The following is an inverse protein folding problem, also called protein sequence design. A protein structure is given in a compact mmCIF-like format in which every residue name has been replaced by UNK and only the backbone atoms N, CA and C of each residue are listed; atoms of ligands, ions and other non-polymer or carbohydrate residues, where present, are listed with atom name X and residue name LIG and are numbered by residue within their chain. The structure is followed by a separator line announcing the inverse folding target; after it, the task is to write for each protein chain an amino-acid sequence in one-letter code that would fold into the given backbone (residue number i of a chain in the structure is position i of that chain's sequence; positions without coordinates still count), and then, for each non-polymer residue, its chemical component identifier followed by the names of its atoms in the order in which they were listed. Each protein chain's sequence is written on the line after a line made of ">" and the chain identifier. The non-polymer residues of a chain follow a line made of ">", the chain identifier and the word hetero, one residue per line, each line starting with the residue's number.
data_IF_590703864629
#
_entry.id   IF_590703864629
#
_cell.length_a   1.000
_cell.length_b   1.000
_cell.length_c   1.000
_cell.angle_alpha   90.00
_cell.angle_beta   90.00
_cell.angle_gamma   90.00
#
_symmetry.space_group_name_H-M   'P 1'
#
loop_
_entity.id
_entity.type
_entity.pdbx_description
1 polymer ?
#
# COMPACT_ATOMS: atom_id res chain seq x y z
N UNK A 1 7.39 -8.72 -5.89
CA UNK A 1 7.57 -7.06 -5.95
C UNK A 1 8.98 -6.81 -6.48
N UNK A 2 10.10 -6.81 -5.88
CA UNK A 2 11.49 -6.90 -5.85
C UNK A 2 11.77 -7.39 -7.65
N UNK A 3 11.53 -8.65 -7.87
CA UNK A 3 11.84 -8.98 -9.10
C UNK A 3 11.12 -8.56 -10.07
N UNK A 4 10.09 -7.62 -10.22
CA UNK A 4 9.38 -7.32 -10.89
C UNK A 4 9.21 -5.95 -11.17
N UNK A 5 9.41 -5.10 -10.57
CA UNK A 5 9.88 -3.80 -10.35
C UNK A 5 10.96 -3.05 -9.59
N UNK A 6 12.17 -3.95 -9.33
CA UNK A 6 13.46 -3.44 -9.45
C UNK A 6 14.07 -2.47 -8.69
N UNK A 7 12.30 -1.76 -7.86
CA UNK A 7 12.90 -1.14 -6.79
C UNK A 7 11.72 -1.35 -5.79
N UNK A 8 12.21 -2.00 -4.51
CA UNK A 8 11.05 -1.73 -3.38
C UNK A 8 11.95 -1.87 -2.01
N UNK A 9 11.47 -0.38 -1.23
CA UNK A 9 11.98 -0.02 -0.20
C UNK A 9 10.71 -0.35 0.86
N UNK A 10 11.22 -0.69 1.64
CA UNK A 10 10.03 -0.98 3.21
C UNK A 10 10.48 -0.48 4.49
N UNK A 11 9.76 -0.01 5.34
CA UNK A 11 10.10 0.41 6.47
C UNK A 11 9.91 -0.60 7.89
N UNK A 12 10.72 -0.67 8.65
CA UNK A 12 10.44 -1.59 9.47
C UNK A 12 9.82 -1.26 11.00
N UNK A 13 9.83 -0.03 11.36
CA UNK A 13 9.06 0.99 11.84
C UNK A 13 7.16 0.78 12.04
N UNK A 14 7.03 0.63 13.63
CA UNK A 14 5.61 0.55 13.83
C UNK A 14 4.69 1.59 13.32
N UNK A 15 4.13 1.77 12.80
CA UNK A 15 3.54 3.36 12.01
C UNK A 15 2.08 3.15 12.81
N UNK A 16 1.46 3.16 14.16
CA UNK A 16 0.34 3.54 14.73
C UNK A 16 -0.67 4.17 13.87
N UNK A 17 -1.60 3.59 13.45
CA UNK A 17 -2.88 4.11 13.13
C UNK A 17 -3.94 4.09 14.13
N UNK A 18 -4.41 5.43 13.97
CA UNK A 18 -6.09 5.17 14.70
C UNK A 18 -6.74 6.04 13.72
N UNK A 19 -7.75 5.31 13.51
CA UNK A 19 -9.01 5.74 12.46
C UNK A 19 -10.24 5.18 13.28
N UNK A 20 -11.34 6.21 13.15
CA UNK A 20 -12.57 5.94 13.09
C UNK A 20 -13.62 5.68 11.90
N UNK A 21 -14.76 4.65 12.06
CA UNK A 21 -15.40 4.18 10.57
C UNK A 21 -16.62 3.84 11.22
N UNK A 22 -17.63 4.22 11.18
CA UNK A 22 -19.39 3.87 11.57
C UNK A 22 -19.11 4.05 13.60
N UNK A 23 -18.26 4.57 13.41
CA UNK A 23 -18.42 5.21 15.70
C UNK A 23 -17.31 4.16 16.10
N UNK A 24 -16.79 3.26 14.98
CA UNK A 24 -16.13 2.33 15.95
C UNK A 24 -14.21 2.84 16.43
N UNK A 25 -13.81 2.54 16.76
CA UNK A 25 -12.01 3.32 16.86
C UNK A 25 -11.45 1.93 16.68
N UNK A 26 -10.63 2.06 15.62
CA UNK A 26 -9.69 0.92 15.03
C UNK A 26 -8.57 1.76 15.72
N UNK A 27 -7.21 0.80 16.14
CA UNK A 27 -6.14 0.79 16.44
C UNK A 27 -5.14 -0.38 15.69
N UNK A 28 -4.30 0.66 15.10
CA UNK A 28 -3.73 -0.56 13.93
C UNK A 28 -2.54 -0.39 14.17
N UNK A 29 -1.35 -1.79 13.80
CA UNK A 29 0.02 -1.17 13.54
C UNK A 29 0.37 -1.96 12.30
N UNK A 30 0.70 -0.28 11.52
CA UNK A 30 0.51 -0.65 10.04
C UNK A 30 2.08 -0.65 9.29
N UNK A 31 1.96 -1.41 8.01
CA UNK A 31 3.13 -1.52 7.62
C UNK A 31 3.33 -0.59 6.27
N UNK A 32 4.15 0.46 6.14
CA UNK A 32 4.43 1.60 5.52
C UNK A 32 5.60 0.50 3.75
N UNK A 33 4.82 0.32 2.89
CA UNK A 33 5.53 0.01 1.79
C UNK A 33 5.74 1.17 0.85
N UNK A 34 7.10 1.37 0.18
CA UNK A 34 6.80 2.20 -0.80
C UNK A 34 7.67 1.44 -2.16
N UNK A 35 6.94 1.49 -3.65
CA UNK A 35 7.07 0.80 -4.78
C UNK A 35 7.21 2.00 -5.07
N UNK A 36 8.22 2.14 -6.04
CA UNK A 36 8.59 2.87 -7.68
C UNK A 36 8.27 2.00 -8.67
N UNK A 37 7.31 2.01 -9.61
CA UNK A 37 7.06 1.74 -10.45
C UNK A 37 6.87 2.49 -11.80
N UNK A 38 6.98 2.21 -13.12
CA UNK A 38 6.79 2.27 -14.16
C UNK A 38 5.37 3.48 -14.24
N UNK A 39 5.23 4.96 -14.83
CA UNK A 39 4.05 4.93 -15.28
C UNK A 39 2.88 4.30 -16.26
N UNK A 40 2.21 2.93 -15.55
CA UNK A 40 2.04 2.26 -16.93
C UNK A 40 0.67 1.66 -16.47
N UNK A 41 -0.40 1.45 -17.35
CA UNK A 41 -1.40 0.62 -17.52
C UNK A 41 -1.66 -0.63 -16.44
N UNK A 42 -0.47 -1.32 -16.90
CA UNK A 42 0.06 -2.58 -16.09
C UNK A 42 0.51 -2.80 -14.55
N UNK A 43 1.29 -1.82 -14.42
CA UNK A 43 1.47 -1.03 -12.66
C UNK A 43 0.15 -0.56 -12.07
N UNK A 44 -1.10 -0.33 -12.74
CA UNK A 44 -2.02 0.93 -11.79
C UNK A 44 -2.78 -0.84 -11.67
N UNK A 45 -2.72 -1.54 -12.86
CA UNK A 45 -3.79 -2.87 -12.39
C UNK A 45 -3.15 -3.71 -11.54
N UNK A 46 -1.94 -3.96 -11.89
CA UNK A 46 -1.27 -4.57 -10.58
C UNK A 46 -1.27 -4.25 -9.36
N UNK A 47 -1.37 -3.25 -8.73
CA UNK A 47 -1.68 -2.66 -7.28
C UNK A 47 -2.85 -2.63 -7.17
N UNK A 48 -4.03 -2.68 -8.02
CA UNK A 48 -5.25 -2.21 -8.02
C UNK A 48 -5.38 -3.88 -7.52
N UNK A 49 -4.93 -4.96 -8.12
CA UNK A 49 -5.19 -6.55 -7.90
C UNK A 49 -4.40 -6.92 -6.55
N UNK A 50 -3.47 -5.89 -6.18
CA UNK A 50 -2.42 -6.11 -4.93
C UNK A 50 -3.45 -5.57 -3.83
N UNK A 51 -4.34 -4.45 -4.25
CA UNK A 51 -5.21 -4.40 -2.60
C UNK A 51 -6.38 -5.07 -2.54
N UNK A 52 -6.77 -5.44 -3.57
CA UNK A 52 -8.02 -6.82 -3.10
C UNK A 52 -7.39 -8.06 -2.75
N UNK A 53 -6.18 -8.34 -2.46
CA UNK A 53 -5.34 -9.52 -2.03
C UNK A 53 -4.86 -9.51 -0.85
N UNK A 54 -4.67 -8.22 -0.50
CA UNK A 54 -3.90 -7.95 0.66
C UNK A 54 -5.14 -7.52 1.84
N UNK A 55 -6.05 -7.11 1.09
CA UNK A 55 -7.43 -6.86 2.03
C UNK A 55 -8.13 -7.83 2.24
N UNK A 56 -8.15 -9.23 1.51
CA UNK A 56 -8.48 -10.81 1.78
C UNK A 56 -7.45 -11.00 2.80
N UNK A 57 -6.01 -11.19 2.46
CA UNK A 57 -5.24 -11.86 2.85
C UNK A 57 -5.01 -11.27 4.79
N UNK A 58 -5.24 -10.09 5.19
CA UNK A 58 -5.29 -9.31 6.15
C UNK A 58 -6.52 -9.13 7.00
N UNK A 59 -7.57 -9.80 6.33
CA UNK A 59 -9.11 -9.29 7.03
C UNK A 59 -9.21 -7.79 7.17
N UNK A 60 -8.96 -6.92 6.38
CA UNK A 60 -8.81 -5.79 6.42
C UNK A 60 -10.46 -4.72 5.85
N UNK A 61 -11.09 -4.06 6.77
CA UNK A 61 -11.87 -3.61 5.84
C UNK A 61 -11.90 -2.69 4.50
N UNK A 62 -10.59 -1.90 4.67
CA UNK A 62 -9.80 -1.57 3.58
C UNK A 62 -8.36 -1.26 3.51
N UNK A 63 -7.80 -1.30 2.50
CA UNK A 63 -6.17 -0.67 2.42
C UNK A 63 -6.27 0.47 1.30
N UNK A 64 -5.42 1.82 2.43
CA UNK A 64 -5.36 2.62 1.26
C UNK A 64 -4.22 2.54 0.37
N UNK A 65 -3.95 2.83 -0.70
CA UNK A 65 -3.28 3.32 -1.27
C UNK A 65 -2.89 4.69 -2.11
N UNK A 66 -1.59 5.40 -1.89
CA UNK A 66 -1.85 6.38 -2.82
C UNK A 66 -0.66 6.40 -3.30
N UNK A 67 -0.98 7.10 -5.14
CA UNK A 67 0.11 7.34 -6.30
C UNK A 67 0.35 8.64 -6.66
N UNK A 68 1.79 8.68 -6.25
CA UNK A 68 2.72 9.99 -6.84
C UNK A 68 3.27 10.02 -8.11
N UNK A 69 3.00 10.71 -9.21
CA UNK A 69 4.62 11.23 -10.06
C UNK A 69 5.16 11.50 -9.62
N UNK A 70 6.49 10.57 -9.62
CA UNK A 70 7.91 10.85 -9.16
C UNK A 70 8.74 11.78 -10.86
N UNK A 71 8.87 12.92 -10.44
CA UNK A 71 9.91 13.74 -11.59
C UNK A 71 11.00 13.78 -10.96
N UNK A 72 11.91 13.22 -11.25
CA UNK A 72 13.39 12.67 -11.33
C UNK A 72 14.07 13.76 -11.70
N UNK A 73 14.97 14.90 -11.39
CA UNK A 73 15.91 16.29 -11.91
C UNK A 73 16.96 15.56 -12.00
#
# INVERSE_FOLDING_TARGET
>A
MEARFHGVSWENQIVRGIWQESGVIYRDNNTRLILDVPDSAGSREFITNLKQRLKTRFQQLDIWITSHLIDVI
#
